data_IF_433323782881
#
_entry.id   IF_433323782881
#
_cell.length_a   1.000
_cell.length_b   1.000
_cell.length_c   1.000
_cell.angle_alpha   90.00
_cell.angle_beta   90.00
_cell.angle_gamma   90.00
#
_symmetry.space_group_name_H-M   'P 1'
#
loop_
_entity.id
_entity.type
_entity.pdbx_description
1 polymer ?
#
# COMPACT_ATOMS: atom_id res chain seq x y z
N UNK A 1 39.63 18.63 -40.92
CA UNK A 1 38.67 16.82 -41.30
C UNK A 1 38.32 17.01 -39.35
N UNK A 2 36.83 17.57 -39.14
CA UNK A 2 36.47 16.83 -38.46
C UNK A 2 36.86 17.14 -36.39
N UNK A 3 36.17 18.73 -36.71
CA UNK A 3 36.08 18.88 -34.82
C UNK A 3 34.85 18.45 -34.40
N UNK A 4 35.11 17.32 -32.99
CA UNK A 4 34.06 17.90 -31.67
C UNK A 4 33.27 16.40 -31.92
N UNK A 5 33.37 15.05 -31.31
CA UNK A 5 32.79 14.07 -31.11
C UNK A 5 32.22 14.53 -29.32
N UNK A 6 31.75 15.73 -29.64
CA UNK A 6 30.90 15.84 -28.08
C UNK A 6 29.52 16.40 -28.29
N UNK A 7 29.04 16.30 -29.10
CA UNK A 7 27.46 16.21 -29.32
C UNK A 7 26.63 15.13 -29.56
N UNK A 8 26.46 14.38 -28.12
CA UNK A 8 25.93 13.05 -28.21
C UNK A 8 25.11 12.60 -26.78
N UNK A 9 24.91 13.24 -26.27
CA UNK A 9 23.77 13.60 -24.92
C UNK A 9 23.42 14.88 -24.99
N UNK A 10 22.38 15.34 -25.66
CA UNK A 10 21.50 16.63 -25.46
C UNK A 10 20.41 15.92 -25.01
N UNK A 11 19.99 15.44 -23.54
CA UNK A 11 19.16 15.00 -23.16
C UNK A 11 17.96 15.45 -23.46
N UNK A 12 16.85 14.73 -24.22
CA UNK A 12 15.57 15.36 -24.72
C UNK A 12 15.13 16.20 -23.39
N UNK A 13 14.70 17.74 -23.42
CA UNK A 13 14.46 18.26 -22.14
C UNK A 13 13.31 17.25 -22.54
N UNK A 14 13.10 16.96 -20.99
CA UNK A 14 11.20 16.03 -21.02
C UNK A 14 10.75 17.03 -21.07
N UNK A 15 9.61 17.26 -21.58
CA UNK A 15 8.24 18.35 -22.30
C UNK A 15 7.11 17.59 -21.14
N UNK A 16 7.17 17.70 -20.39
CA UNK A 16 6.08 17.82 -19.38
C UNK A 16 4.32 18.96 -20.05
N UNK A 17 3.70 17.76 -20.28
CA UNK A 17 2.46 18.47 -21.33
C UNK A 17 1.22 18.39 -20.32
N UNK A 18 0.19 19.89 -20.16
CA UNK A 18 -0.73 19.65 -19.50
C UNK A 18 -1.70 19.21 -20.01
N UNK A 19 -2.69 18.68 -19.23
CA UNK A 19 -3.51 17.68 -19.37
C UNK A 19 -3.38 15.94 -18.96
N UNK A 20 -1.88 15.45 -18.63
CA UNK A 20 -1.55 14.37 -18.66
C UNK A 20 -1.40 13.82 -17.29
N UNK A 21 -1.32 12.83 -17.01
CA UNK A 21 -1.04 12.54 -15.47
C UNK A 21 0.41 11.61 -15.85
N UNK A 22 1.28 12.38 -14.80
CA UNK A 22 2.72 11.35 -14.55
C UNK A 22 3.02 11.51 -13.15
N UNK A 23 3.84 10.75 -12.82
CA UNK A 23 4.49 10.04 -11.85
C UNK A 23 5.08 10.82 -11.34
N UNK A 24 4.84 12.13 -10.31
CA UNK A 24 5.86 12.90 -9.81
C UNK A 24 5.88 12.77 -8.66
N UNK A 25 7.50 12.61 -7.53
CA UNK A 25 7.74 12.57 -6.76
C UNK A 25 7.05 13.86 -5.53
N UNK A 26 6.24 13.57 -4.60
CA UNK A 26 5.41 14.02 -3.57
C UNK A 26 5.87 13.76 -2.18
N UNK A 27 6.68 14.73 -1.40
CA UNK A 27 6.94 14.35 0.13
C UNK A 27 7.35 13.08 0.47
N UNK A 28 8.90 12.89 -0.75
CA UNK A 28 9.60 11.39 -0.84
C UNK A 28 8.79 10.39 -1.65
N UNK A 29 8.06 10.44 -1.96
CA UNK A 29 7.12 9.38 -2.68
C UNK A 29 6.45 9.71 -4.31
N UNK A 30 6.16 8.77 -5.59
CA UNK A 30 5.86 9.08 -7.01
C UNK A 30 4.36 8.86 -6.12
N UNK A 31 3.95 9.95 -6.77
CA UNK A 31 1.91 10.08 -6.67
C UNK A 31 1.67 10.40 -8.36
N UNK A 32 1.01 9.66 -9.06
CA UNK A 32 0.06 10.45 -10.02
C UNK A 32 -0.86 11.70 -9.75
N UNK A 33 0.13 12.70 -10.57
CA UNK A 33 -0.41 13.44 -10.63
C UNK A 33 -0.33 14.36 -11.92
N UNK A 34 -2.08 14.93 -12.21
CA UNK A 34 -1.93 15.62 -13.79
C UNK A 34 -2.10 16.97 -13.43
N UNK A 35 -1.17 16.99 -14.39
CA UNK A 35 -0.74 18.23 -14.41
C UNK A 35 -2.16 19.85 -14.98
N UNK A 36 -2.34 19.89 -14.42
CA UNK A 36 -2.98 21.34 -14.74
C UNK A 36 -2.59 22.47 -15.10
N UNK A 37 -1.71 23.23 -14.75
CA UNK A 37 -1.12 24.59 -15.38
C UNK A 37 0.63 24.42 -15.44
N UNK A 38 1.36 24.78 -16.84
CA UNK A 38 2.21 25.21 -16.67
C UNK A 38 2.92 26.57 -15.74
N UNK A 39 3.92 26.65 -14.82
CA UNK A 39 3.74 27.17 -14.23
C UNK A 39 5.40 28.35 -14.51
N UNK A 40 5.89 27.51 -15.59
CA UNK A 40 7.32 28.36 -16.41
C UNK A 40 8.68 27.58 -15.86
N UNK A 41 9.76 27.84 -16.31
CA UNK A 41 11.28 27.41 -15.60
C UNK A 41 10.86 25.72 -15.20
N UNK A 42 10.41 24.77 -16.18
CA UNK A 42 10.27 23.89 -15.60
C UNK A 42 9.39 23.30 -14.40
N UNK A 43 8.67 24.04 -14.22
CA UNK A 43 7.86 23.80 -13.35
C UNK A 43 6.27 23.88 -13.36
N UNK A 44 5.27 22.85 -12.50
CA UNK A 44 3.81 22.71 -13.10
C UNK A 44 3.41 22.25 -11.74
N UNK A 45 2.24 23.04 -11.74
CA UNK A 45 0.83 22.84 -10.87
C UNK A 45 0.33 21.82 -11.74
N UNK A 46 -0.48 20.65 -10.63
CA UNK A 46 -0.94 19.75 -10.92
C UNK A 46 -2.09 19.21 -9.83
N UNK A 47 -3.00 18.33 -10.11
CA UNK A 47 -3.64 17.70 -9.15
C UNK A 47 -3.02 16.09 -8.95
N UNK A 48 -2.76 15.91 -8.00
CA UNK A 48 -2.72 14.63 -7.00
C UNK A 48 -3.79 13.19 -7.05
N UNK A 49 -3.84 12.69 -8.29
CA UNK A 49 -4.84 11.92 -8.17
C UNK A 49 -4.56 10.66 -7.08
N UNK A 50 -6.06 9.83 -6.29
CA UNK A 50 -7.70 10.83 -6.89
C UNK A 50 -7.57 11.59 -5.14
N UNK A 51 -6.86 11.70 -4.53
CA UNK A 51 -6.77 12.50 -3.35
C UNK A 51 -7.45 13.92 -4.04
N UNK A 52 -7.49 14.44 -4.86
CA UNK A 52 -7.53 15.77 -5.32
C UNK A 52 -6.88 16.93 -5.38
N UNK A 53 -5.27 16.54 -4.57
CA UNK A 53 -4.49 17.51 -3.73
C UNK A 53 -3.59 17.75 -4.75
N UNK A 54 -3.90 19.81 -4.67
CA UNK A 54 -3.18 20.51 -5.97
C UNK A 54 -1.81 20.20 -5.20
N UNK A 55 -0.73 20.38 -6.14
CA UNK A 55 0.69 19.96 -5.93
C UNK A 55 1.46 20.83 -6.80
N UNK A 56 3.00 20.91 -6.21
CA UNK A 56 3.78 21.75 -7.66
C UNK A 56 4.93 20.73 -7.56
N UNK A 57 5.20 20.81 -8.85
CA UNK A 57 6.15 19.65 -9.42
C UNK A 57 7.31 20.23 -10.20
N UNK A 58 8.15 20.19 -10.08
CA UNK A 58 9.20 19.86 -11.33
C UNK A 58 9.62 19.20 -11.92
N UNK A 59 9.99 19.86 -13.61
CA UNK A 59 10.16 18.42 -14.55
C UNK A 59 11.01 17.16 -14.16
N UNK A 60 11.81 17.98 -12.95
CA UNK A 60 13.17 16.58 -12.60
C UNK A 60 12.48 15.28 -11.81
N UNK A 61 11.23 16.07 -10.92
CA UNK A 61 10.72 15.13 -10.06
C UNK A 61 9.84 14.25 -10.52
N UNK A 62 9.42 14.50 -11.89
CA UNK A 62 8.60 13.51 -12.74
C UNK A 62 8.75 12.43 -13.77
N UNK A 63 8.52 11.30 -13.73
CA UNK A 63 9.01 9.83 -13.96
C UNK A 63 7.64 9.50 -15.11
N UNK A 64 8.24 9.00 -15.99
CA UNK A 64 7.13 8.50 -17.17
C UNK A 64 6.84 9.37 -18.62
N UNK A 65 6.25 8.99 -19.58
CA UNK A 65 6.07 9.93 -20.75
C UNK A 65 4.58 10.33 -20.85
N UNK A 66 4.07 10.25 -19.32
CA UNK A 66 2.87 10.58 -19.50
C UNK A 66 1.89 9.75 -20.21
N UNK A 67 0.56 9.68 -19.49
CA UNK A 67 -0.50 9.26 -19.55
C UNK A 67 -2.12 10.05 -19.51
N UNK A 68 -3.03 9.76 -20.69
CA UNK A 68 -4.07 10.23 -20.61
C UNK A 68 -5.11 10.24 -18.96
N UNK A 69 -5.70 10.65 -18.72
CA UNK A 69 -6.07 10.05 -17.56
C UNK A 69 -7.47 9.43 -17.63
N UNK A 70 -8.13 9.44 -18.92
CA UNK A 70 -8.50 8.03 -19.49
C UNK A 70 -7.48 6.71 -19.33
N UNK A 71 -6.36 6.77 -19.79
CA UNK A 71 -5.80 5.93 -19.66
C UNK A 71 -5.41 5.29 -18.11
N UNK A 72 -5.02 6.45 -17.49
CA UNK A 72 -4.88 6.47 -15.57
C UNK A 72 -5.76 5.69 -15.28
N UNK A 73 -7.20 6.42 -15.14
CA UNK A 73 -8.46 5.78 -14.65
C UNK A 73 -8.80 4.19 -15.43
N UNK A 74 -8.57 4.50 -16.69
CA UNK A 74 -9.07 2.67 -17.30
C UNK A 74 -7.94 1.71 -17.03
N UNK A 75 -6.49 2.25 -16.23
CA UNK A 75 -5.87 0.73 -15.98
C UNK A 75 -6.55 0.48 -14.31
N UNK A 76 -6.86 1.98 -13.46
CA UNK A 76 -7.27 1.66 -12.70
C UNK A 76 -8.86 0.61 -12.40
N UNK A 77 -9.57 1.30 -13.57
CA UNK A 77 -11.10 0.75 -13.22
C UNK A 77 -11.15 -0.66 -14.16
N UNK A 78 -10.44 -1.80 -14.72
CA UNK A 78 -10.28 -2.64 -14.61
C UNK A 78 -9.86 -3.86 -13.32
N UNK A 79 -10.56 -3.03 -11.89
CA UNK A 79 -10.34 -3.55 -10.48
C UNK A 79 -10.95 -2.71 -9.51
N UNK A 80 -12.73 -3.39 -9.71
CA UNK A 80 -13.35 -2.80 -8.84
C UNK A 80 -13.31 -4.48 -7.78
N UNK A 81 -12.46 -5.63 -8.77
CA UNK A 81 -12.37 -6.72 -8.02
C UNK A 81 -11.15 -7.23 -8.50
N UNK A 82 -10.29 -7.24 -7.82
CA UNK A 82 -8.99 -8.40 -7.96
C UNK A 82 -7.15 -7.91 -8.27
N UNK A 83 -6.90 -7.80 -6.92
CA UNK A 83 -5.10 -7.60 -7.68
C UNK A 83 -4.55 -8.76 -8.72
N UNK A 84 -3.81 -8.49 -9.57
CA UNK A 84 -2.22 -9.09 -9.64
C UNK A 84 -1.45 -8.41 -10.26
N UNK A 85 -0.11 -8.17 -9.53
CA UNK A 85 1.03 -7.92 -9.47
C UNK A 85 1.74 -9.08 -10.45
N UNK A 86 2.88 -8.36 -10.91
CA UNK A 86 4.33 -9.01 -11.48
C UNK A 86 4.77 -8.99 -12.48
N UNK A 87 6.51 -8.64 -12.75
CA UNK A 87 7.07 -9.85 -12.73
C UNK A 87 8.82 -9.30 -12.81
N UNK A 88 9.68 -9.98 -12.42
CA UNK A 88 9.63 -12.05 -12.16
C UNK A 88 10.66 -12.16 -10.91
N UNK A 89 9.86 -13.34 -10.06
CA UNK A 89 9.92 -14.48 -10.72
C UNK A 89 9.07 -15.51 -9.91
N UNK A 90 8.39 -16.28 -10.52
CA UNK A 90 7.87 -17.41 -10.69
C UNK A 90 7.04 -17.71 -8.78
N UNK A 91 6.05 -18.09 -8.62
CA UNK A 91 5.23 -19.32 -9.40
C UNK A 91 3.68 -18.74 -9.27
N UNK A 92 2.74 -18.85 -9.70
CA UNK A 92 1.69 -19.44 -10.43
C UNK A 92 0.03 -19.52 -9.51
N UNK A 93 -0.57 -18.15 -10.03
CA UNK A 93 -2.28 -19.44 -9.91
C UNK A 93 -2.77 -18.23 -10.86
N UNK A 94 -3.73 -19.33 -11.78
CA UNK A 94 -4.98 -18.97 -12.80
C UNK A 94 -6.20 -19.88 -11.73
N UNK A 95 -7.42 -19.58 -12.35
CA UNK A 95 -8.36 -18.66 -11.32
C UNK A 95 -9.13 -19.00 -10.91
N UNK A 96 -9.95 -19.15 -10.30
CA UNK A 96 -11.55 -18.69 -9.68
C UNK A 96 -12.12 -19.45 -10.02
N UNK A 97 -13.12 -20.40 -8.85
CA UNK A 97 -14.55 -21.04 -8.92
C UNK A 97 -15.29 -20.86 -7.34
N UNK A 98 -16.39 -20.61 -7.39
CA UNK A 98 -17.37 -20.50 -6.30
C UNK A 98 -17.81 -21.73 -6.18
N UNK A 99 -17.96 -21.72 -4.85
CA UNK A 99 -18.67 -23.02 -4.73
C UNK A 99 -18.13 -23.15 -2.51
N UNK A 100 -19.37 -22.47 -2.28
CA UNK A 100 -19.88 -22.96 -0.68
C UNK A 100 -19.05 -23.05 0.51
N UNK A 101 -19.38 -22.97 1.78
CA UNK A 101 -18.63 -22.74 3.13
C UNK A 101 -17.61 -24.11 3.37
N UNK A 102 -16.51 -23.95 3.06
CA UNK A 102 -15.83 -24.94 3.53
C UNK A 102 -14.85 -24.85 4.90
N UNK A 103 -15.50 -25.29 5.82
CA UNK A 103 -15.00 -25.52 6.99
C UNK A 103 -14.14 -25.88 7.27
N UNK A 104 -12.76 -25.14 8.07
CA UNK A 104 -11.60 -25.82 8.98
C UNK A 104 -10.69 -26.80 8.26
N UNK A 105 -9.93 -25.54 7.05
CA UNK A 105 -8.21 -25.78 7.02
C UNK A 105 -7.51 -24.80 7.61
N UNK A 106 -7.14 -25.70 8.93
CA UNK A 106 -6.02 -24.93 9.56
C UNK A 106 -4.90 -23.96 9.28
N UNK A 107 -5.13 -22.38 8.96
CA UNK A 107 -4.19 -21.75 7.97
C UNK A 107 -3.08 -21.86 9.39
N UNK A 108 -2.23 -22.44 8.82
CA UNK A 108 -0.56 -22.02 10.33
C UNK A 108 -0.93 -20.82 10.71
N UNK A 109 -0.71 -20.46 12.20
CA UNK A 109 -1.22 -19.02 12.76
C UNK A 109 -0.93 -17.91 12.07
N UNK A 110 -1.78 -17.54 11.26
CA UNK A 110 -1.55 -15.79 10.92
C UNK A 110 -0.83 -15.05 12.25
N UNK A 111 -0.14 -14.23 11.76
CA UNK A 111 0.15 -13.22 12.62
C UNK A 111 -1.01 -12.27 13.22
N UNK A 112 -1.84 -12.33 12.83
CA UNK A 112 -3.35 -12.15 13.41
C UNK A 112 -4.03 -12.72 14.06
N UNK A 113 -4.02 -14.24 14.06
CA UNK A 113 -4.26 -15.73 15.12
C UNK A 113 -3.38 -15.41 16.58
N UNK A 114 -1.99 -15.07 16.53
CA UNK A 114 -1.07 -14.68 17.30
C UNK A 114 -1.22 -13.71 17.93
N UNK A 115 -1.77 -12.35 17.28
CA UNK A 115 -1.86 -11.16 18.37
C UNK A 115 -3.33 -11.39 18.75
N UNK A 116 -4.55 -11.99 18.14
CA UNK A 116 -5.58 -12.67 19.30
C UNK A 116 -5.25 -13.36 20.60
N UNK A 117 -4.30 -14.74 20.78
CA UNK A 117 -3.60 -14.73 21.76
C UNK A 117 -3.07 -14.27 22.67
N UNK A 118 -2.30 -13.20 21.95
CA UNK A 118 -1.06 -12.30 23.02
C UNK A 118 -2.51 -10.74 23.87
N UNK A 119 -3.56 -10.84 23.15
CA UNK A 119 -4.12 -9.87 23.70
C UNK A 119 -5.45 -10.48 24.74
N UNK A 120 -5.80 -11.72 24.12
CA UNK A 120 -6.89 -12.49 25.21
C UNK A 120 -6.01 -12.84 26.34
N UNK A 121 -4.11 -12.98 26.36
CA UNK A 121 -3.83 -13.62 27.91
C UNK A 121 -3.43 -12.05 28.52
N UNK A 122 -3.09 -10.98 27.43
CA UNK A 122 -2.89 -9.70 28.66
C UNK A 122 -4.17 -9.23 28.90
N UNK A 123 -5.62 -9.79 28.20
CA UNK A 123 -6.81 -8.87 28.54
C UNK A 123 -6.88 -7.06 28.56
N UNK A 124 -5.58 -6.55 28.29
CA UNK A 124 -6.17 -4.90 28.01
C UNK A 124 -5.76 -4.70 26.97
N UNK A 125 -5.71 -3.54 26.41
CA UNK A 125 -5.03 -2.89 25.22
C UNK A 125 -4.42 -2.73 25.23
N UNK A 126 -2.83 -2.90 24.08
CA UNK A 126 -1.85 -3.11 23.95
C UNK A 126 -1.22 -2.87 21.95
N UNK A 127 -0.19 -1.85 22.13
CA UNK A 127 0.57 -1.33 21.15
C UNK A 127 1.27 -2.99 20.17
N UNK A 128 1.08 -2.52 18.90
CA UNK A 128 1.62 -3.38 17.90
C UNK A 128 3.03 -4.07 18.06
N UNK A 129 3.85 -3.19 19.03
CA UNK A 129 4.99 -3.10 19.21
C UNK A 129 5.39 -4.31 20.45
N UNK A 130 4.73 -4.05 21.27
CA UNK A 130 4.78 -4.71 22.48
C UNK A 130 3.89 -6.27 22.40
N UNK A 131 2.91 -6.40 21.25
CA UNK A 131 2.13 -7.53 20.98
C UNK A 131 3.38 -8.59 19.95
N UNK A 132 3.96 -7.65 19.09
CA UNK A 132 4.74 -8.33 18.33
C UNK A 132 6.14 -8.97 19.52
N UNK A 133 6.35 -8.38 20.14
CA UNK A 133 7.46 -8.51 21.28
C UNK A 133 7.08 -10.09 21.84
N UNK A 134 5.75 -9.89 22.75
CA UNK A 134 5.18 -10.99 22.99
C UNK A 134 4.79 -12.01 22.10
N UNK A 135 4.66 -11.87 20.98
CA UNK A 135 4.75 -13.30 19.93
C UNK A 135 5.51 -13.88 19.53
N UNK A 136 6.91 -13.32 19.21
CA UNK A 136 8.40 -13.29 19.33
C UNK A 136 8.76 -14.17 20.89
N UNK A 137 8.55 -13.68 21.77
CA UNK A 137 8.86 -14.87 23.03
C UNK A 137 8.66 -15.60 23.27
N UNK A 138 6.70 -15.90 23.11
CA UNK A 138 6.09 -16.96 23.09
C UNK A 138 6.21 -17.81 22.18
N UNK A 139 7.22 -17.28 21.03
CA UNK A 139 7.03 -18.41 20.10
C UNK A 139 6.44 -19.06 18.68
N UNK A 140 4.94 -18.02 19.49
CA UNK A 140 3.56 -18.12 18.55
C UNK A 140 3.97 -17.74 16.89
N UNK A 141 4.94 -17.01 17.15
CA UNK A 141 4.88 -16.62 15.51
C UNK A 141 6.14 -15.81 15.48
N UNK A 142 6.50 -16.55 14.06
CA UNK A 142 8.23 -16.09 13.54
C UNK A 142 7.90 -15.24 12.44
N UNK A 143 8.59 -14.46 12.21
CA UNK A 143 8.96 -13.37 11.69
C UNK A 143 10.08 -13.13 10.79
N UNK A 144 10.38 -13.30 9.62
CA UNK A 144 11.89 -12.76 8.71
C UNK A 144 12.06 -11.41 8.32
N UNK A 145 11.25 -10.85 8.74
CA UNK A 145 11.22 -8.96 8.19
C UNK A 145 11.55 -8.53 9.13
N UNK A 146 12.36 -7.04 8.96
CA UNK A 146 12.92 -6.06 9.68
C UNK A 146 11.85 -5.74 10.62
N UNK A 147 10.32 -5.48 10.29
CA UNK A 147 9.80 -4.87 11.21
C UNK A 147 8.51 -5.49 11.26
N UNK A 148 8.54 -6.69 11.48
CA UNK A 148 7.08 -6.97 12.39
C UNK A 148 5.81 -6.74 12.91
N UNK A 149 6.06 -5.25 13.47
CA UNK A 149 5.05 -4.35 14.29
C UNK A 149 4.29 -3.65 13.30
N UNK A 150 5.35 -3.24 11.94
CA UNK A 150 4.66 -2.90 10.98
C UNK A 150 3.77 -3.64 10.27
N UNK A 151 3.80 -4.96 9.93
CA UNK A 151 2.71 -6.00 9.15
C UNK A 151 2.26 -6.58 10.42
N UNK A 152 1.75 -6.58 11.71
CA UNK A 152 0.67 -6.64 12.28
C UNK A 152 -0.28 -5.35 12.46
N UNK A 153 0.29 -4.32 12.81
CA UNK A 153 -0.29 -2.87 12.57
C UNK A 153 -1.18 -2.94 11.45
N UNK A 154 -0.33 -3.05 10.06
CA UNK A 154 -1.29 -2.90 8.51
C UNK A 154 -2.34 -4.26 8.66
N UNK A 155 -2.11 -5.56 9.20
CA UNK A 155 -3.10 -6.63 9.05
C UNK A 155 -4.00 -6.27 10.09
N UNK A 156 -3.98 -5.31 10.95
CA UNK A 156 -4.85 -5.22 11.86
C UNK A 156 -5.66 -3.84 11.70
N UNK A 157 -5.05 -2.82 10.91
CA UNK A 157 -6.14 -1.73 10.20
C UNK A 157 -6.82 -2.15 9.14
N UNK A 158 -6.12 -3.23 8.71
CA UNK A 158 -6.95 -3.96 7.17
C UNK A 158 -8.48 -4.55 7.87
N UNK A 159 -8.02 -5.27 8.95
CA UNK A 159 -9.17 -6.32 9.46
C UNK A 159 -10.56 -5.22 10.14
N UNK A 160 -9.81 -3.76 10.41
CA UNK A 160 -10.89 -3.37 11.22
C UNK A 160 -11.81 -2.65 10.09
N UNK A 161 -11.17 -2.06 8.97
CA UNK A 161 -11.45 -1.56 7.58
C UNK A 161 -12.79 -2.26 7.11
N UNK A 162 -11.89 -3.41 6.90
CA UNK A 162 -12.78 -4.41 5.85
C UNK A 162 -13.80 -5.23 6.71
N UNK A 163 -13.78 -5.35 8.15
CA UNK A 163 -15.15 -6.43 8.78
C UNK A 163 -15.56 -5.03 10.13
N UNK A 164 -15.16 -4.07 10.17
CA UNK A 164 -16.18 -3.21 10.79
C UNK A 164 -16.28 -3.03 12.24
N UNK A 165 -17.63 -3.01 12.61
CA UNK A 165 -18.14 -4.33 13.92
C UNK A 165 -17.83 -5.53 14.34
N UNK A 166 -18.10 -6.32 12.79
CA UNK A 166 -17.42 -7.71 13.05
C UNK A 166 -15.75 -7.94 13.09
N UNK A 167 -15.20 -6.63 13.59
CA UNK A 167 -13.66 -6.86 13.57
C UNK A 167 -13.47 -7.76 14.45
N UNK A 168 -12.52 -8.68 14.67
CA UNK A 168 -12.09 -9.16 16.11
C UNK A 168 -11.15 -8.09 17.31
N UNK A 169 -10.67 -7.17 16.32
CA UNK A 169 -9.45 -6.11 16.66
C UNK A 169 -10.82 -4.85 17.00
N UNK A 170 -9.99 -3.72 17.99
CA UNK A 170 -10.38 -2.88 17.66
C UNK A 170 -9.60 -1.56 18.43
N UNK A 171 -9.77 -0.26 17.94
CA UNK A 171 -8.66 0.43 18.24
C UNK A 171 -9.45 1.11 19.12
N UNK A 172 -8.15 1.18 20.41
CA UNK A 172 -8.65 2.01 21.85
C UNK A 172 -8.00 3.56 21.28
N UNK A 173 -6.65 3.23 21.05
CA UNK A 173 -6.04 5.08 21.42
C UNK A 173 -5.31 4.82 19.93
N UNK A 174 -4.16 6.06 19.87
CA UNK A 174 -3.77 6.11 18.36
C UNK A 174 -2.40 4.81 19.30
N UNK A 175 -2.38 4.15 18.29
CA UNK A 175 -1.63 2.68 18.51
C UNK A 175 -2.12 1.71 19.15
N UNK A 176 -2.88 1.66 19.93
CA UNK A 176 -3.15 0.78 20.77
C UNK A 176 -4.56 0.13 20.10
N UNK A 177 -4.47 -0.97 20.62
CA UNK A 177 -5.83 -2.07 20.00
C UNK A 177 -5.62 -3.47 21.45
N UNK A 178 -7.33 -3.53 21.26
CA UNK A 178 -7.76 -4.28 22.10
C UNK A 178 -8.72 -5.34 21.27
N UNK A 179 -8.95 -6.46 21.94
CA UNK A 179 -9.62 -7.75 21.35
C UNK A 179 -11.37 -6.98 21.48
N UNK A 180 -12.43 -7.23 20.50
CA UNK A 180 -13.59 -6.99 20.82
C UNK A 180 -14.14 -8.75 21.49
N UNK A 181 -15.24 -8.84 22.06
CA UNK A 181 -16.13 -9.60 21.90
C UNK A 181 -15.90 -10.63 21.31
N UNK A 182 -16.17 -10.04 19.89
CA UNK A 182 -15.97 -11.18 18.74
C UNK A 182 -14.34 -12.16 18.85
N UNK A 183 -13.54 -11.44 18.96
CA UNK A 183 -12.36 -11.68 19.40
C UNK A 183 -11.88 -12.29 20.56
N UNK A 184 -12.61 -12.01 21.74
CA UNK A 184 -12.63 -12.86 23.00
C UNK A 184 -12.98 -14.06 23.55
N UNK A 185 -14.50 -14.36 22.32
CA UNK A 185 -15.05 -15.32 22.56
C UNK A 185 -16.12 -15.99 21.65
N UNK A 186 -14.96 -17.11 21.42
CA UNK A 186 -15.20 -18.29 19.97
C UNK A 186 -14.73 -19.23 20.68
N UNK A 187 -15.67 -20.03 21.57
CA UNK A 187 -15.81 -21.10 22.60
C UNK A 187 -17.20 -21.54 22.20
#
# INVERSE_FOLDING_TARGET
MGHNVKELHMEAKRKVEVGKVYSAKVGGTFLPVRIDKSLGHGRYEGVCLPDGKTVKIATDAVKGGGETIEQWEARRKPKEQEVPVAAPVAAADKPKAAATPREKKQRKPSGLDAAVVVLAEAGKPMNCGDMVKRMLETGLWKTGGKTPSSTIYAAIITEISKKGAASRFRKTDRGMFELTEVGKGGK
#
